data_IF_777697814520
#
_entry.id   IF_777697814520
#
_cell.length_a   1.000
_cell.length_b   1.000
_cell.length_c   1.000
_cell.angle_alpha   90.00
_cell.angle_beta   90.00
_cell.angle_gamma   90.00
#
_symmetry.space_group_name_H-M   'P 1'
#
loop_
_entity.id
_entity.type
_entity.pdbx_description
1 polymer ?
#
# COMPACT_ATOMS: atom_id res chain seq x y z
N UNK A 1 -3.79 10.21 -12.67
CA UNK A 1 -5.30 10.50 -13.06
C UNK A 1 -4.92 10.57 -15.11
N UNK A 2 -4.58 11.95 -15.72
CA UNK A 2 -4.21 11.54 -16.72
C UNK A 2 -3.95 10.77 -17.44
N UNK A 3 -3.04 9.58 -16.83
CA UNK A 3 -2.08 8.87 -17.39
C UNK A 3 -3.34 7.32 -17.99
N UNK A 4 -4.17 7.33 -16.68
CA UNK A 4 -5.19 6.12 -16.78
C UNK A 4 -6.60 6.53 -17.07
N UNK A 5 -6.87 7.98 -17.96
CA UNK A 5 -7.76 8.76 -18.24
C UNK A 5 -7.64 9.14 -20.43
N UNK A 6 -6.22 8.80 -20.65
CA UNK A 6 -5.41 9.09 -21.67
C UNK A 6 -6.34 8.75 -23.00
N UNK A 7 -7.50 7.48 -22.74
CA UNK A 7 -8.20 7.08 -23.85
C UNK A 7 -9.78 7.80 -24.04
N UNK A 8 -10.06 8.03 -22.70
CA UNK A 8 -11.33 9.27 -22.45
C UNK A 8 -11.06 10.63 -23.19
N UNK A 9 -9.60 11.20 -22.63
CA UNK A 9 -9.27 12.61 -23.35
C UNK A 9 -9.41 12.52 -25.15
N UNK A 10 -8.75 11.47 -24.98
CA UNK A 10 -8.78 11.36 -26.88
C UNK A 10 -9.94 10.82 -27.22
N UNK A 11 -10.70 9.89 -26.91
CA UNK A 11 -11.84 9.97 -27.71
C UNK A 11 -12.83 11.19 -27.35
N UNK A 12 -12.64 12.06 -26.81
CA UNK A 12 -13.96 12.95 -26.38
C UNK A 12 -12.83 14.26 -27.41
N UNK A 13 -11.57 14.60 -27.61
CA UNK A 13 -11.00 15.57 -28.42
C UNK A 13 -10.61 16.31 -27.06
N UNK A 14 -10.26 16.26 -26.14
CA UNK A 14 -10.23 17.29 -25.04
C UNK A 14 -8.82 17.32 -24.77
N UNK A 15 -7.68 17.21 -24.99
CA UNK A 15 -6.58 17.04 -25.21
C UNK A 15 -6.01 18.51 -25.14
N UNK A 16 -6.56 19.65 -25.63
CA UNK A 16 -5.66 20.82 -25.43
C UNK A 16 -6.08 21.18 -24.24
N UNK A 17 -7.64 21.00 -23.60
CA UNK A 17 -8.28 21.65 -22.19
C UNK A 17 -7.15 20.73 -20.72
N UNK A 18 -6.93 19.36 -21.31
CA UNK A 18 -6.57 18.97 -20.36
C UNK A 18 -4.62 18.94 -20.01
N UNK A 19 -4.06 19.72 -21.16
CA UNK A 19 -2.66 20.41 -21.41
C UNK A 19 -2.73 21.31 -20.92
N UNK A 20 -4.03 22.48 -21.18
CA UNK A 20 -3.59 23.40 -20.33
C UNK A 20 -3.99 24.02 -18.67
N UNK A 21 -4.70 22.40 -18.22
CA UNK A 21 -5.01 22.05 -16.64
C UNK A 21 -3.78 22.11 -16.45
N UNK A 22 -2.86 20.47 -17.03
CA UNK A 22 -1.47 20.11 -16.59
C UNK A 22 -0.76 21.20 -16.73
N UNK A 23 -0.43 22.02 -17.45
CA UNK A 23 0.25 23.25 -17.35
C UNK A 23 0.34 24.64 -16.52
N UNK A 24 -0.96 24.66 -15.97
CA UNK A 24 -1.28 25.34 -14.88
C UNK A 24 -0.84 24.83 -14.03
N UNK A 25 -1.08 23.28 -13.50
CA UNK A 25 -0.63 22.49 -12.53
C UNK A 25 0.57 22.65 -11.86
N UNK A 26 1.48 22.15 -13.24
CA UNK A 26 2.89 22.60 -13.03
C UNK A 26 3.40 23.57 -12.73
N UNK A 27 3.29 24.55 -13.46
CA UNK A 27 3.48 26.08 -13.05
C UNK A 27 3.68 26.54 -11.88
N UNK A 28 2.53 25.78 -11.17
CA UNK A 28 2.00 26.44 -9.69
C UNK A 28 3.26 25.83 -9.10
N UNK A 29 2.86 24.25 -9.32
CA UNK A 29 4.11 23.26 -8.35
C UNK A 29 5.85 23.78 -8.90
N UNK A 30 6.12 24.18 -9.60
CA UNK A 30 7.30 24.49 -10.55
C UNK A 30 7.73 25.98 -9.71
N UNK A 31 6.55 27.10 -9.42
CA UNK A 31 6.87 27.77 -8.69
C UNK A 31 7.05 28.21 -7.50
N UNK A 32 6.08 26.81 -6.48
CA UNK A 32 6.27 26.82 -5.11
C UNK A 32 8.12 26.16 -4.94
N UNK A 33 8.11 25.44 -5.76
CA UNK A 33 9.65 24.63 -5.69
C UNK A 33 10.62 25.21 -5.64
N UNK A 34 10.62 26.17 -7.06
CA UNK A 34 11.35 27.43 -7.17
C UNK A 34 11.78 28.24 -6.17
N UNK A 35 10.74 28.73 -5.38
CA UNK A 35 10.64 29.47 -3.93
C UNK A 35 11.28 28.31 -3.01
N UNK A 36 10.76 27.48 -2.74
CA UNK A 36 11.46 26.40 -1.54
C UNK A 36 12.97 26.26 -1.80
N UNK A 37 13.15 26.15 -3.10
CA UNK A 37 14.72 25.33 -3.53
C UNK A 37 15.58 26.80 -3.10
N UNK A 38 15.16 28.15 -3.69
CA UNK A 38 15.59 29.56 -3.24
C UNK A 38 16.37 29.91 -2.26
N UNK A 39 15.39 29.50 -1.03
CA UNK A 39 15.05 29.91 0.15
C UNK A 39 16.27 28.92 1.24
N UNK A 40 15.86 27.43 0.62
CA UNK A 40 17.20 26.75 1.06
C UNK A 40 18.34 26.52 0.37
N UNK A 41 18.68 26.62 -0.87
CA UNK A 41 20.38 27.31 -1.30
C UNK A 41 20.73 28.60 -0.77
N UNK A 42 20.00 29.73 -0.45
CA UNK A 42 20.75 30.83 0.08
C UNK A 42 20.71 30.68 1.72
N UNK A 43 20.25 29.77 2.44
CA UNK A 43 20.45 29.36 4.00
C UNK A 43 21.93 29.27 4.03
N UNK A 44 22.60 28.39 3.39
CA UNK A 44 24.02 28.02 3.31
C UNK A 44 25.07 28.95 3.18
N UNK A 45 24.77 30.22 2.32
CA UNK A 45 25.95 31.44 2.23
C UNK A 45 25.74 32.28 2.99
N UNK A 46 24.06 32.31 3.64
CA UNK A 46 23.90 33.10 5.01
C UNK A 46 24.47 32.34 6.10
N UNK A 47 24.48 31.24 6.41
CA UNK A 47 24.81 30.56 7.65
C UNK A 47 26.65 30.78 7.66
N UNK A 48 27.31 30.58 6.12
CA UNK A 48 28.59 30.61 6.35
C UNK A 48 29.15 32.26 6.53
N UNK A 49 28.38 32.66 6.14
CA UNK A 49 28.69 34.55 6.27
C UNK A 49 28.28 34.83 7.82
N UNK A 50 27.46 34.31 8.45
CA UNK A 50 27.42 34.74 10.02
C UNK A 50 28.74 33.86 10.53
N UNK A 51 28.88 32.26 10.30
CA UNK A 51 29.73 31.76 10.96
C UNK A 51 31.88 32.58 10.83
N UNK A 52 31.84 32.96 9.59
CA UNK A 52 32.75 33.57 9.66
C UNK A 52 33.18 35.11 10.05
N UNK A 53 32.03 35.62 10.01
CA UNK A 53 31.70 37.22 11.24
C UNK A 53 31.97 36.83 12.54
N UNK A 54 31.23 35.83 12.84
CA UNK A 54 31.47 35.33 14.20
C UNK A 54 33.09 35.40 14.57
N UNK A 55 33.36 34.47 13.73
CA UNK A 55 34.98 33.65 13.99
C UNK A 55 35.70 35.05 14.22
N UNK A 56 35.54 36.27 12.92
CA UNK A 56 36.28 37.14 13.11
C UNK A 56 36.38 38.21 14.20
N UNK A 57 34.90 38.22 14.69
CA UNK A 57 34.53 39.20 15.84
C UNK A 57 35.21 38.09 17.36
N UNK A 58 35.09 36.92 17.49
CA UNK A 58 36.00 36.23 18.41
C UNK A 58 37.62 36.18 18.63
N UNK A 59 37.81 36.00 17.15
CA UNK A 59 39.81 36.23 17.16
C UNK A 59 39.68 38.11 17.31
N UNK A 60 39.40 39.08 16.89
CA UNK A 60 39.46 40.23 17.40
C UNK A 60 39.26 40.58 18.70
N UNK A 61 38.37 40.53 20.07
CA UNK A 61 38.15 40.72 21.07
C UNK A 61 39.18 39.55 21.82
N UNK A 62 39.12 38.61 21.60
CA UNK A 62 39.72 37.73 21.97
C UNK A 62 41.05 37.71 21.93
N UNK A 63 41.81 37.91 20.74
CA UNK A 63 43.48 38.68 20.89
C UNK A 63 43.42 39.39 21.67
N UNK A 64 42.71 40.77 21.95
CA UNK A 64 42.80 41.94 22.30
C UNK A 64 42.74 41.43 24.18
N UNK A 65 41.96 40.43 24.69
CA UNK A 65 41.92 40.02 25.85
C UNK A 65 42.93 39.10 26.66
N UNK A 66 43.52 38.42 25.45
CA UNK A 66 44.29 37.50 25.72
C UNK A 66 46.05 38.73 26.11
N UNK A 67 46.24 39.41 24.68
CA UNK A 67 47.48 40.80 25.39
C UNK A 67 47.16 41.50 26.46
N UNK A 68 45.80 41.38 27.17
CA UNK A 68 45.57 42.03 28.40
C UNK A 68 45.92 40.86 29.44
N UNK A 69 46.27 39.73 29.13
CA UNK A 69 46.64 38.61 30.12
C UNK A 69 45.23 38.37 30.88
N UNK A 70 44.02 38.14 30.45
CA UNK A 70 42.79 38.23 30.95
C UNK A 70 42.14 36.49 30.29
N UNK A 71 42.51 36.13 29.25
CA UNK A 71 42.63 35.15 28.69
C UNK A 71 43.73 33.97 28.08
N UNK A 72 44.08 32.66 28.23
CA UNK A 72 44.77 32.10 27.54
C UNK A 72 44.84 32.02 25.74
N UNK A 73 45.39 31.83 25.17
CA UNK A 73 45.16 31.30 23.50
C UNK A 73 44.62 30.09 23.46
N UNK A 74 44.63 29.22 24.75
CA UNK A 74 43.65 27.95 24.40
C UNK A 74 42.33 28.00 24.86
N UNK A 75 41.99 29.14 25.84
CA UNK A 75 40.91 29.45 25.98
C UNK A 75 39.91 30.02 25.00
N UNK A 76 40.63 31.28 23.91
CA UNK A 76 39.96 31.59 22.23
C UNK A 76 39.94 30.73 21.80
N UNK A 77 40.56 29.82 21.44
CA UNK A 77 40.40 28.62 20.33
C UNK A 77 39.74 27.89 21.06
N UNK A 78 39.52 27.39 22.12
CA UNK A 78 37.93 26.61 22.48
C UNK A 78 37.16 27.37 22.52
N UNK A 79 36.55 28.99 22.34
CA UNK A 79 35.41 29.56 22.17
C UNK A 79 35.06 29.43 20.68
N UNK A 80 36.07 29.57 19.79
CA UNK A 80 35.94 29.39 18.23
C UNK A 80 35.36 28.07 17.89
N UNK A 81 35.75 26.78 18.51
CA UNK A 81 35.02 25.82 18.41
C UNK A 81 33.70 25.35 18.96
N UNK A 82 33.56 25.55 20.30
CA UNK A 82 32.13 25.76 21.05
C UNK A 82 31.01 26.61 19.39
N UNK A 83 31.53 28.05 19.43
CA UNK A 83 31.37 28.65 18.40
C UNK A 83 30.05 28.10 17.26
N UNK A 84 31.63 26.82 16.67
CA UNK A 84 31.18 26.07 15.59
C UNK A 84 29.98 24.72 15.42
N UNK A 85 30.58 24.13 16.82
CA UNK A 85 29.82 23.39 17.60
C UNK A 85 28.06 24.10 18.02
N UNK A 86 28.04 25.23 18.00
CA UNK A 86 26.84 25.82 18.62
C UNK A 86 25.67 25.95 16.79
N UNK A 87 26.47 26.74 16.41
CA UNK A 87 26.10 26.74 14.92
C UNK A 87 25.77 25.61 14.45
N UNK A 88 26.19 24.42 14.01
CA UNK A 88 26.15 23.06 13.33
C UNK A 88 24.91 22.82 13.98
N UNK A 89 25.20 22.39 15.57
CA UNK A 89 23.65 22.08 16.10
C UNK A 89 22.28 22.45 16.23
N UNK A 90 22.25 24.08 15.92
CA UNK A 90 21.28 24.89 15.45
C UNK A 90 20.60 24.33 13.67
N UNK A 91 21.75 24.69 12.52
CA UNK A 91 21.53 23.75 11.51
C UNK A 91 20.89 22.24 11.66
N UNK A 92 21.21 21.43 12.66
CA UNK A 92 20.89 20.37 12.99
C UNK A 92 18.92 20.02 13.12
N UNK A 93 18.80 20.67 14.45
CA UNK A 93 17.14 21.04 14.78
C UNK A 93 16.79 21.57 13.68
N UNK A 94 17.02 22.42 12.73
CA UNK A 94 16.22 23.22 11.83
C UNK A 94 16.06 21.97 10.50
N UNK A 95 17.12 21.32 9.98
CA UNK A 95 16.99 19.86 9.73
C UNK A 95 15.74 19.18 10.45
N UNK A 96 15.83 18.72 11.44
CA UNK A 96 14.88 17.92 12.28
C UNK A 96 13.86 18.72 12.12
N UNK A 97 13.36 19.65 12.34
CA UNK A 97 12.23 20.46 12.49
C UNK A 97 11.24 20.35 10.94
N UNK A 98 12.37 20.46 9.85
CA UNK A 98 11.78 20.10 8.50
C UNK A 98 11.44 18.13 8.35
N UNK A 99 12.30 17.36 9.03
CA UNK A 99 12.23 15.74 8.62
C UNK A 99 11.06 15.68 9.35
N UNK A 100 10.95 15.78 10.30
CA UNK A 100 9.97 15.21 11.56
C UNK A 100 8.62 15.45 10.78
N UNK A 101 7.74 16.54 10.79
CA UNK A 101 6.13 16.34 9.87
C UNK A 101 6.13 14.86 9.23
N UNK A 102 6.96 15.16 7.96
CA UNK A 102 6.93 14.11 7.02
C UNK A 102 7.34 13.05 7.90
N UNK A 103 8.32 12.14 8.68
CA UNK A 103 8.34 11.05 9.02
C UNK A 103 6.99 11.05 10.16
N UNK A 104 6.33 11.63 10.49
CA UNK A 104 5.16 11.39 11.27
C UNK A 104 3.99 11.48 10.63
N UNK A 105 3.80 11.68 9.25
CA UNK A 105 2.64 11.31 8.44
C UNK A 105 2.77 9.62 7.96
N UNK A 106 4.45 9.41 7.68
CA UNK A 106 4.95 8.55 6.81
C UNK A 106 4.76 7.43 7.93
N UNK A 107 5.04 7.79 9.17
CA UNK A 107 4.84 6.49 10.08
C UNK A 107 3.07 6.52 10.49
N UNK A 108 1.97 7.80 10.27
CA UNK A 108 0.90 7.17 10.80
C UNK A 108 0.54 6.53 9.47
N UNK A 109 1.11 6.18 7.95
CA UNK A 109 0.67 5.82 7.09
C UNK A 109 0.74 4.18 7.31
N UNK A 110 1.99 3.70 8.12
CA UNK A 110 2.12 2.43 8.50
C UNK A 110 1.41 2.52 9.65
N UNK A 111 1.40 2.80 10.60
CA UNK A 111 0.68 2.64 11.63
C UNK A 111 -0.78 2.38 11.49
N UNK A 112 -1.58 2.92 10.14
CA UNK A 112 -2.59 2.61 9.90
C UNK A 112 -3.01 1.38 9.19
N UNK A 113 -1.80 0.68 8.67
CA UNK A 113 -1.70 -0.70 8.14
C UNK A 113 -1.53 -1.69 8.82
N UNK A 114 -0.66 -1.65 9.80
CA UNK A 114 -0.39 -2.06 10.84
C UNK A 114 -1.20 -3.19 11.70
N UNK A 115 -2.16 -1.82 12.10
CA UNK A 115 -3.72 -1.67 13.10
C UNK A 115 -4.22 -2.08 12.27
N UNK A 116 -4.47 -2.15 10.97
CA UNK A 116 -5.71 -3.10 10.20
C UNK A 116 -5.89 -4.29 10.61
N UNK A 117 -6.67 -4.87 10.83
CA UNK A 117 -7.50 -5.87 11.18
C UNK A 117 -8.55 -6.88 9.99
N UNK A 118 -7.71 -8.00 9.86
CA UNK A 118 -8.55 -8.76 8.82
C UNK A 118 -10.22 -8.73 9.17
N UNK A 119 -11.08 -8.26 7.94
CA UNK A 119 -12.43 -8.28 8.73
C UNK A 119 -12.35 -9.90 8.50
N UNK A 120 -11.71 -10.82 8.03
CA UNK A 120 -12.28 -12.58 7.97
C UNK A 120 -11.41 -13.11 9.35
N UNK A 121 -12.10 -13.08 10.81
CA UNK A 121 -11.56 -14.39 11.87
C UNK A 121 -10.90 -15.45 11.62
N UNK A 122 -9.89 -15.77 12.20
CA UNK A 122 -9.59 -16.95 12.76
C UNK A 122 -10.07 -17.95 12.94
N UNK A 123 -10.89 -19.11 12.61
CA UNK A 123 -11.33 -19.86 13.01
C UNK A 123 -10.83 -20.30 14.36
N UNK A 124 -11.42 -20.22 15.76
CA UNK A 124 -11.13 -20.71 16.86
C UNK A 124 -11.11 -22.14 16.90
N UNK A 125 -11.20 -23.20 16.23
CA UNK A 125 -11.08 -24.54 16.27
C UNK A 125 -11.27 -24.78 14.53
N UNK A 126 -10.28 -25.56 14.21
CA UNK A 126 -10.47 -26.25 13.20
C UNK A 126 -10.91 -27.35 13.13
N UNK A 127 -12.55 -27.38 11.88
CA UNK A 127 -12.68 -28.42 11.60
C UNK A 127 -12.00 -29.44 10.44
N UNK A 128 -11.87 -30.53 10.41
CA UNK A 128 -11.72 -30.99 9.15
C UNK A 128 -12.66 -31.19 8.08
N UNK A 129 -12.73 -31.48 7.10
CA UNK A 129 -13.87 -31.39 6.00
C UNK A 129 -13.90 -33.43 5.93
N UNK A 130 -15.13 -33.17 5.26
CA UNK A 130 -16.03 -34.46 5.23
C UNK A 130 -14.82 -35.41 4.09
N UNK A 131 -14.51 -36.19 3.98
CA UNK A 131 -13.76 -36.45 2.35
C UNK A 131 -15.10 -37.41 1.57
N UNK A 132 -16.12 -37.99 2.74
CA UNK A 132 -17.25 -38.50 1.76
C UNK A 132 -18.19 -37.05 1.24
N UNK A 133 -17.93 -36.71 1.07
CA UNK A 133 -18.47 -35.14 0.76
C UNK A 133 -17.97 -33.90 0.04
N UNK A 134 -16.49 -34.72 -0.71
CA UNK A 134 -15.77 -33.78 -1.80
C UNK A 134 -16.28 -33.18 -3.04
N UNK A 135 -16.25 -32.08 -3.14
CA UNK A 135 -16.81 -31.25 -4.21
C UNK A 135 -18.11 -30.90 -3.86
N UNK A 136 -18.76 -31.13 -2.77
CA UNK A 136 -20.00 -30.42 -2.62
C UNK A 136 -20.66 -29.06 -1.84
N UNK A 137 -21.10 -28.34 -2.68
CA UNK A 137 -21.00 -26.43 -1.94
C UNK A 137 -22.44 -26.58 -1.88
N UNK A 138 -22.59 -25.72 -0.74
CA UNK A 138 -24.07 -25.49 -0.25
C UNK A 138 -24.12 -24.18 0.69
N UNK A 139 -24.79 -23.51 -0.13
CA UNK A 139 -25.62 -22.18 0.46
C UNK A 139 -26.85 -22.09 1.24
N UNK A 140 -26.94 -21.96 2.73
CA UNK A 140 -28.25 -22.07 3.43
C UNK A 140 -28.44 -20.82 4.05
N UNK A 141 -29.53 -20.31 3.39
CA UNK A 141 -30.00 -18.98 4.04
C UNK A 141 -29.08 -17.94 4.21
N UNK A 142 -28.09 -17.89 2.97
CA UNK A 142 -26.89 -16.85 2.94
C UNK A 142 -27.53 -15.42 2.33
N UNK A 143 -27.30 -14.72 3.51
CA UNK A 143 -27.27 -13.41 3.19
C UNK A 143 -25.46 -12.53 3.42
N UNK A 144 -25.48 -11.59 2.64
CA UNK A 144 -24.39 -10.75 2.61
C UNK A 144 -24.19 -9.00 2.17
N UNK A 145 -23.47 -8.78 3.13
CA UNK A 145 -23.52 -6.68 2.69
C UNK A 145 -21.92 -6.76 2.89
N UNK A 146 -21.18 -5.75 2.19
CA UNK A 146 -20.39 -5.49 1.63
C UNK A 146 -19.46 -4.61 3.35
N UNK A 147 -18.64 -4.39 3.95
CA UNK A 147 -18.23 -3.72 4.72
C UNK A 147 -18.56 -2.25 4.70
N UNK A 148 -19.24 -1.46 5.30
CA UNK A 148 -19.75 -0.10 4.98
C UNK A 148 -21.22 0.19 3.64
N UNK A 149 -21.28 -0.64 3.22
CA UNK A 149 -22.42 -0.88 2.55
C UNK A 149 -23.73 -0.48 3.30
N UNK A 150 -24.95 0.20 2.70
CA UNK A 150 -26.06 0.64 3.32
C UNK A 150 -27.19 -0.98 3.49
N UNK A 151 -27.12 -1.53 1.78
CA UNK A 151 -28.19 -2.56 1.57
C UNK A 151 -27.53 -4.15 1.35
N UNK A 152 -28.00 -5.11 1.50
CA UNK A 152 -27.29 -6.50 1.23
C UNK A 152 -27.24 -6.27 -0.41
N UNK A 153 -26.63 -7.31 -0.44
CA UNK A 153 -26.03 -7.36 -2.36
C UNK A 153 -26.87 -8.86 -2.38
N UNK A 154 -26.33 -10.02 -1.51
CA UNK A 154 -26.89 -11.36 -1.32
C UNK A 154 -28.30 -10.83 -0.16
N UNK A 155 -29.36 -11.71 -0.56
CA UNK A 155 -30.50 -12.14 0.45
C UNK A 155 -31.13 -13.20 0.56
N UNK A 156 -30.77 -13.85 1.66
CA UNK A 156 -31.23 -15.03 1.67
C UNK A 156 -31.50 -16.40 0.54
N UNK A 157 -30.12 -16.80 0.18
CA UNK A 157 -29.51 -17.11 -0.84
C UNK A 157 -29.67 -19.01 -0.24
N UNK A 158 -30.52 -19.72 -1.10
CA UNK A 158 -30.30 -21.25 -1.09
C UNK A 158 -29.93 -21.67 -2.18
N UNK A 159 -28.81 -22.81 -2.52
CA UNK A 159 -28.65 -23.67 -3.26
C UNK A 159 -27.38 -24.98 -2.94
N UNK A 160 -27.61 -25.80 -3.76
CA UNK A 160 -26.47 -26.41 -3.46
C UNK A 160 -26.14 -27.52 -4.85
N UNK A 161 -24.53 -27.20 -5.00
CA UNK A 161 -23.79 -27.69 -6.12
C UNK A 161 -23.44 -28.66 -5.66
N UNK A 162 -23.34 -29.83 -6.52
CA UNK A 162 -22.99 -31.08 -6.28
C UNK A 162 -21.97 -31.63 -6.68
N UNK A 163 -21.26 -32.55 -6.34
CA UNK A 163 -20.26 -33.10 -7.38
C UNK A 163 -20.31 -33.47 -8.79
N UNK A 164 -19.21 -33.05 -9.62
CA UNK A 164 -19.33 -34.03 -11.13
C UNK A 164 -20.83 -32.72 -11.78
N UNK A 165 -21.12 -31.88 -11.40
CA UNK A 165 -22.07 -31.07 -11.55
C UNK A 165 -21.51 -29.66 -12.40
N UNK A 166 -21.82 -28.91 -12.85
CA UNK A 166 -21.96 -27.65 -13.63
C UNK A 166 -23.00 -26.59 -12.64
N UNK A 167 -23.16 -25.65 -11.91
CA UNK A 167 -23.65 -24.67 -11.73
C UNK A 167 -23.43 -23.47 -12.27
N UNK A 168 -24.49 -22.76 -13.22
CA UNK A 168 -24.32 -21.59 -13.18
C UNK A 168 -25.56 -20.49 -13.05
N UNK A 169 -24.43 -19.28 -12.48
CA UNK A 169 -25.33 -18.07 -12.20
C UNK A 169 -25.70 -17.37 -13.43
N UNK A 170 -26.93 -17.35 -13.34
CA UNK A 170 -27.56 -16.06 -15.03
C UNK A 170 -28.21 -14.78 -14.18
N UNK A 171 -27.55 -13.55 -14.47
CA UNK A 171 -28.85 -12.44 -14.05
C UNK A 171 -27.66 -11.14 -14.84
N UNK A 172 -28.49 -9.98 -14.43
CA UNK A 172 -27.90 -8.84 -14.79
C UNK A 172 -26.95 -8.50 -14.37
N UNK A 173 -25.87 -7.35 -15.08
CA UNK A 173 -24.94 -6.81 -14.69
C UNK A 173 -25.20 -6.16 -13.00
N UNK A 174 -25.08 -6.19 -11.94
CA UNK A 174 -24.83 -6.11 -10.74
C UNK A 174 -25.69 -6.56 -9.82
N UNK A 175 -26.23 -7.86 -10.19
CA UNK A 175 -27.07 -8.90 -9.40
C UNK A 175 -26.07 -9.66 -8.43
N UNK A 176 -25.07 -9.45 -7.93
CA UNK A 176 -24.41 -10.50 -7.41
C UNK A 176 -23.74 -11.61 -7.71
N UNK A 177 -23.73 -12.01 -9.02
CA UNK A 177 -23.16 -13.30 -9.51
C UNK A 177 -21.25 -13.32 -8.93
N UNK A 178 -20.92 -12.33 -9.06
CA UNK A 178 -19.20 -12.31 -8.59
C UNK A 178 -19.26 -12.49 -6.93
N UNK A 179 -20.05 -11.79 -6.00
CA UNK A 179 -20.11 -11.27 -4.84
C UNK A 179 -20.22 -13.50 -4.36
N UNK A 180 -21.56 -13.91 -4.89
CA UNK A 180 -21.88 -15.21 -4.82
C UNK A 180 -20.45 -16.19 -4.77
N UNK A 181 -20.01 -15.88 -5.72
CA UNK A 181 -18.49 -16.84 -6.05
C UNK A 181 -17.54 -16.73 -4.99
N UNK A 182 -17.74 -15.39 -4.55
CA UNK A 182 -16.44 -15.11 -3.48
C UNK A 182 -16.58 -15.19 -2.52
N UNK A 183 -17.51 -15.91 -2.05
CA UNK A 183 -17.99 -15.99 -0.57
C UNK A 183 -17.47 -17.84 -0.41
N UNK A 184 -17.44 -18.71 -1.42
CA UNK A 184 -16.97 -19.62 -1.37
C UNK A 184 -15.83 -19.92 -1.02
N UNK A 185 -14.21 -19.26 -1.57
CA UNK A 185 -13.28 -19.22 -1.24
C UNK A 185 -12.88 -18.41 -0.09
N UNK A 186 -13.91 -18.00 0.53
CA UNK A 186 -13.98 -16.74 1.78
C UNK A 186 -13.33 -15.99 1.43
N UNK A 187 -13.75 -14.92 0.76
CA UNK A 187 -12.62 -13.81 0.26
C UNK A 187 -13.59 -13.06 1.17
N UNK A 188 -14.96 -12.58 2.04
CA UNK A 188 -15.62 -12.19 2.61
C UNK A 188 -16.64 -13.75 3.40
N UNK A 189 -16.56 -12.80 4.79
CA UNK A 189 -17.63 -13.96 5.58
C UNK A 189 -19.18 -13.24 4.97
N UNK A 190 -19.69 -14.87 5.25
CA UNK A 190 -21.63 -14.21 5.29
C UNK A 190 -21.42 -13.33 6.63
N UNK A 191 -23.02 -12.64 6.33
CA UNK A 191 -23.59 -11.79 7.21
C UNK A 191 -24.29 -12.52 7.67
N UNK A 192 -25.00 -13.67 7.47
CA UNK A 192 -25.91 -14.51 7.81
C UNK A 192 -25.92 -15.55 7.14
N UNK A 193 -26.64 -16.62 8.02
CA UNK A 193 -26.53 -18.13 7.10
C UNK A 193 -25.15 -18.61 7.27
N UNK A 194 -24.88 -19.63 6.81
CA UNK A 194 -23.47 -20.76 5.92
C UNK A 194 -23.55 -20.52 4.46
N UNK A 195 -22.06 -20.89 4.36
CA UNK A 195 -21.39 -21.57 3.12
C UNK A 195 -20.23 -22.93 3.56
N UNK A 196 -21.46 -23.96 3.20
CA UNK A 196 -20.59 -25.49 3.57
C UNK A 196 -19.93 -25.35 1.98
N UNK A 197 -18.40 -26.15 2.35
CA UNK A 197 -17.96 -26.51 1.64
C UNK A 197 -17.34 -28.04 2.01
N UNK A 198 -17.47 -29.16 1.21
CA UNK A 198 -17.00 -30.54 1.71
C UNK A 198 -17.86 -30.76 3.07
N UNK A 199 -19.14 -30.25 3.02
CA UNK A 199 -19.81 -30.98 4.29
C UNK A 199 -19.43 -29.56 5.60
N UNK A 200 -18.45 -28.61 5.88
CA UNK A 200 -18.18 -27.83 6.55
C UNK A 200 -18.58 -26.69 6.29
N UNK A 201 -18.66 -25.87 7.28
CA UNK A 201 -18.58 -24.19 6.97
C UNK A 201 -17.04 -23.43 7.12
N UNK A 202 -17.12 -22.69 5.66
CA UNK A 202 -16.16 -22.22 5.48
C UNK A 202 -15.26 -21.23 6.96
N UNK A 203 -16.27 -20.87 7.49
CA UNK A 203 -15.39 -20.04 8.53
C UNK A 203 -14.67 -20.74 9.74
N UNK A 204 -14.79 -22.25 9.95
CA UNK A 204 -14.55 -23.09 10.89
C UNK A 204 -13.28 -24.25 10.02
N UNK A 205 -13.04 -23.40 9.08
CA UNK A 205 -11.98 -24.64 8.37
C UNK A 205 -10.17 -23.45 8.18
N UNK A 206 -9.03 -24.06 7.59
CA UNK A 206 -7.97 -23.13 7.72
C UNK A 206 -8.34 -22.73 6.27
N UNK A 207 -7.61 -21.21 6.22
CA UNK A 207 -8.24 -20.48 5.07
C UNK A 207 -6.92 -21.45 3.68
N UNK A 208 -6.10 -22.16 4.12
CA UNK A 208 -5.23 -22.48 3.40
C UNK A 208 -5.82 -23.89 3.00
N UNK A 209 -6.69 -24.56 3.82
CA UNK A 209 -6.83 -25.95 3.50
C UNK A 209 -8.15 -25.77 2.41
N UNK A 210 -8.65 -24.85 3.13
CA UNK A 210 -10.24 -24.73 1.81
C UNK A 210 -9.81 -24.24 0.88
N UNK A 211 -8.85 -23.22 0.23
CA UNK A 211 -8.16 -22.95 -0.86
C UNK A 211 -7.31 -23.56 -1.75
N UNK A 212 -6.38 -24.51 -1.17
CA UNK A 212 -6.37 -25.77 -2.02
C UNK A 212 -7.16 -26.74 -2.88
N UNK A 213 -8.49 -26.86 -2.07
CA UNK A 213 -9.40 -27.27 -2.52
C UNK A 213 -10.19 -26.87 -3.76
N UNK A 214 -9.63 -25.42 -4.09
CA UNK A 214 -10.45 -24.65 -4.71
C UNK A 214 -9.45 -23.79 -6.03
N UNK A 215 -10.12 -24.13 -6.95
CA UNK A 215 -9.39 -23.47 -8.41
C UNK A 215 -10.38 -22.10 -8.93
N UNK A 216 -10.03 -20.96 -8.77
CA UNK A 216 -10.39 -19.72 -8.98
C UNK A 216 -10.21 -19.05 -10.43
N UNK A 217 -10.88 -18.92 -11.32
CA UNK A 217 -10.55 -18.57 -12.91
C UNK A 217 -10.69 -16.85 -12.39
N UNK A 218 -10.47 -15.80 -12.47
CA UNK A 218 -10.74 -14.32 -12.40
C UNK A 218 -11.30 -13.70 -13.40
N UNK A 219 -12.43 -12.68 -13.45
CA UNK A 219 -12.89 -11.97 -14.54
C UNK A 219 -11.77 -11.31 -15.00
N UNK A 220 -10.72 -10.98 -14.35
CA UNK A 220 -9.77 -9.96 -14.78
C UNK A 220 -8.45 -10.46 -14.35
N UNK A 221 -7.83 -11.50 -15.37
CA UNK A 221 -6.30 -12.17 -14.99
C UNK A 221 -5.06 -10.93 -14.82
N UNK A 222 -4.75 -11.02 -13.67
CA UNK A 222 -3.45 -10.29 -13.38
C UNK A 222 -2.32 -11.04 -13.70
N UNK A 223 -1.08 -10.57 -14.40
CA UNK A 223 -0.18 -11.08 -13.93
C UNK A 223 0.92 -10.30 -13.05
N UNK A 224 1.69 -11.07 -12.76
CA UNK A 224 2.61 -10.75 -11.04
C UNK A 224 3.63 -10.61 -12.57
N UNK A 225 5.00 -9.99 -12.22
CA UNK A 225 6.20 -9.42 -12.42
C UNK A 225 6.79 -10.72 -12.49
N UNK A 226 7.41 -10.89 -13.96
CA UNK A 226 8.18 -12.23 -13.72
C UNK A 226 8.14 -13.20 -15.66
N UNK A 227 8.14 -14.37 -15.81
CA UNK A 227 8.23 -15.27 -17.09
C UNK A 227 6.96 -15.46 -16.88
N UNK A 228 6.37 -16.03 -17.92
CA UNK A 228 5.12 -16.71 -18.14
C UNK A 228 5.08 -18.16 -17.26
N UNK A 229 5.95 -18.54 -17.62
CA UNK A 229 6.18 -19.83 -16.74
C UNK A 229 5.95 -19.36 -15.01
N UNK A 230 6.80 -18.50 -14.39
CA UNK A 230 6.63 -17.49 -13.23
C UNK A 230 4.75 -17.63 -13.13
N UNK A 231 4.20 -17.44 -14.00
CA UNK A 231 2.80 -16.93 -13.51
C UNK A 231 1.69 -17.89 -14.12
N UNK A 232 2.13 -19.61 -14.09
CA UNK A 232 1.51 -20.49 -14.22
C UNK A 232 1.67 -21.09 -13.37
N UNK A 233 2.89 -21.37 -12.74
CA UNK A 233 3.36 -22.28 -11.89
C UNK A 233 2.76 -21.50 -10.12
N UNK A 234 2.04 -20.10 -10.50
CA UNK A 234 1.84 -19.42 -9.06
C UNK A 234 1.59 -20.02 -8.04
N UNK A 235 0.73 -21.49 -8.33
CA UNK A 235 -0.32 -21.46 -7.44
C UNK A 235 0.24 -23.36 -6.95
N UNK A 236 1.02 -23.59 -7.99
CA UNK A 236 1.84 -24.71 -7.89
C UNK A 236 3.01 -24.79 -7.92
N UNK A 237 4.08 -24.01 -7.42
CA UNK A 237 5.52 -24.11 -7.74
C UNK A 237 6.63 -25.29 -7.83
N UNK A 238 5.79 -26.54 -7.81
CA UNK A 238 6.61 -27.37 -7.80
C UNK A 238 6.10 -28.57 -9.35
N UNK A 239 5.18 -27.73 -10.11
CA UNK A 239 4.64 -28.43 -11.01
C UNK A 239 6.46 -29.03 -12.52
N UNK A 240 6.04 -30.43 -12.58
CA UNK A 240 6.82 -30.50 -13.23
C UNK A 240 6.78 -30.29 -15.20
N UNK A 241 7.72 -30.15 -15.42
CA UNK A 241 7.83 -29.57 -17.01
C UNK A 241 6.91 -30.75 -18.02
N UNK A 242 6.44 -31.26 -17.60
CA UNK A 242 5.91 -32.39 -18.68
C UNK A 242 4.34 -31.92 -18.05
N UNK A 243 3.81 -31.49 -16.62
CA UNK A 243 2.88 -30.76 -16.41
C UNK A 243 2.06 -29.39 -17.01
N UNK A 244 3.48 -28.33 -16.85
CA UNK A 244 3.23 -27.36 -17.32
C UNK A 244 3.03 -27.29 -18.41
N UNK A 245 3.85 -28.27 -19.77
CA UNK A 245 3.41 -28.43 -21.12
C UNK A 245 1.73 -28.81 -21.39
N UNK A 246 1.11 -29.84 -20.32
CA UNK A 246 -0.07 -30.13 -20.46
C UNK A 246 -1.10 -29.51 -20.09
N UNK A 247 -0.93 -28.26 -18.92
CA UNK A 247 -1.72 -27.15 -19.03
C UNK A 247 -1.69 -26.07 -20.17
N UNK A 248 -0.67 -25.85 -20.74
CA UNK A 248 -0.36 -25.28 -21.47
C UNK A 248 -1.47 -25.72 -22.75
N UNK A 249 -1.50 -26.74 -23.14
CA UNK A 249 -1.53 -27.42 -24.36
C UNK A 249 -3.37 -26.93 -24.03
N UNK A 250 -3.82 -27.43 -22.87
CA UNK A 250 -5.18 -27.52 -22.61
C UNK A 250 -5.85 -26.01 -22.44
N UNK A 251 -4.52 -25.09 -22.03
CA UNK A 251 -5.34 -23.66 -22.41
C UNK A 251 -5.33 -22.84 -23.80
N UNK A 252 -4.65 -23.39 -24.62
CA UNK A 252 -4.26 -23.36 -25.76
C UNK A 252 -3.90 -22.07 -26.05
#
# INVERSE_FOLDING_TARGET
>A
ENLSGILVIRAFGNEEESEKRFDQANKDLTGTNLFVNRVMVSLMPIMMFIMQGMTLLIIYFGAKQVDLGNIAIGEMMAFLQYAMIIVMSFLMVAMIAVMLPRASVAANRVDEVLNTEPTSEKPEQITSFDEDKKGLIEFKHVSFKYPGADEPVLTDIDFTARPGQTTAFIGSTGSGKSTLINLIPRFYDVTEGEVTVDGVDVRHVSMHDLRDRIGVVPQKGLLFSGTIESNIKYGAPDLSDEELAEVIDVAQ
#
